data_IF_735249143499
#
_entry.id   IF_735249143499
#
_cell.length_a   1.000
_cell.length_b   1.000
_cell.length_c   1.000
_cell.angle_alpha   90.00
_cell.angle_beta   90.00
_cell.angle_gamma   90.00
#
_symmetry.space_group_name_H-M   'P 1'
#
loop_
_entity.id
_entity.type
_entity.pdbx_description
1 polymer ?
#
# COMPACT_ATOMS: atom_id res chain seq x y z
N UNK A 1 -4.76 -0.93 2.43
CA UNK A 1 -2.81 -1.12 3.20
C UNK A 1 -1.91 0.25 3.32
N UNK A 2 -1.66 0.79 4.08
CA UNK A 2 -0.67 2.09 4.63
C UNK A 2 0.60 1.51 4.20
N UNK A 3 1.43 2.65 3.61
CA UNK A 3 2.69 2.25 3.01
C UNK A 3 3.21 2.86 5.22
N UNK A 4 4.94 2.74 5.21
CA UNK A 4 5.39 3.49 6.16
C UNK A 4 5.60 5.14 5.59
N UNK A 5 6.26 5.54 7.06
CA UNK A 5 6.73 7.06 6.54
C UNK A 5 8.08 7.06 6.06
N UNK A 6 9.54 6.24 5.98
CA UNK A 6 10.04 6.63 5.39
C UNK A 6 10.12 5.99 4.12
N UNK A 7 9.06 5.14 3.92
CA UNK A 7 8.40 4.84 2.16
C UNK A 7 7.56 5.64 2.02
N UNK A 8 6.85 6.11 2.48
CA UNK A 8 6.16 7.49 1.99
C UNK A 8 6.80 8.53 1.46
N UNK A 9 7.49 9.12 2.69
CA UNK A 9 8.36 10.05 2.13
C UNK A 9 9.22 10.11 0.51
N UNK A 10 10.09 8.96 0.66
CA UNK A 10 10.50 8.48 -1.11
C UNK A 10 9.70 8.42 -1.87
N UNK A 11 8.53 7.63 -2.05
CA UNK A 11 6.94 7.64 -2.86
C UNK A 11 7.10 8.85 -3.34
N UNK A 12 6.95 10.28 -2.07
CA UNK A 12 6.57 11.62 -2.63
C UNK A 12 7.55 12.14 -3.40
N UNK A 13 9.20 11.85 -3.17
CA UNK A 13 10.07 12.75 -3.85
C UNK A 13 10.18 11.74 -5.14
N UNK A 14 9.72 10.60 -5.37
CA UNK A 14 9.64 9.87 -6.43
C UNK A 14 8.51 10.40 -7.53
N UNK A 15 7.47 10.84 -6.94
CA UNK A 15 6.48 10.94 -7.75
C UNK A 15 5.23 10.10 -8.15
N UNK A 16 5.75 8.77 -7.10
CA UNK A 16 4.66 7.96 -6.97
C UNK A 16 3.45 8.25 -5.79
N UNK A 17 2.94 9.12 -5.29
CA UNK A 17 2.10 9.75 -4.79
C UNK A 17 1.06 10.52 -5.79
N UNK A 18 -0.17 10.43 -6.06
CA UNK A 18 -1.23 11.04 -6.77
C UNK A 18 -2.13 12.16 -6.24
N UNK A 19 -2.79 12.75 -6.61
CA UNK A 19 -3.33 13.93 -5.99
C UNK A 19 -4.56 13.79 -4.98
N UNK A 20 -4.39 12.18 -4.99
CA UNK A 20 -5.65 11.84 -4.23
C UNK A 20 -4.51 11.73 -2.84
N UNK A 21 -3.24 11.55 -2.56
CA UNK A 21 -2.52 10.77 -1.50
C UNK A 21 -2.39 9.61 -1.94
N UNK A 22 -2.58 8.68 -2.15
CA UNK A 22 -2.33 7.13 -2.58
C UNK A 22 -1.22 7.10 -2.99
N UNK A 23 -0.86 5.63 -2.34
CA UNK A 23 0.98 5.66 -3.29
C UNK A 23 1.24 4.48 -3.94
N UNK A 24 1.45 4.63 -4.98
CA UNK A 24 1.32 3.13 -5.91
C UNK A 24 2.50 2.23 -6.11
N UNK A 25 3.06 1.99 -4.94
CA UNK A 25 4.05 1.30 -5.04
C UNK A 25 5.33 1.61 -3.59
N UNK A 26 5.00 0.26 -2.57
CA UNK A 26 5.80 0.48 -1.72
C UNK A 26 7.00 0.40 -1.67
N UNK A 27 7.94 1.19 -0.79
CA UNK A 27 9.36 1.09 -1.37
C UNK A 27 10.24 0.61 0.58
N UNK A 28 10.96 0.15 0.49
CA UNK A 28 12.31 -0.46 1.31
C UNK A 28 12.06 0.88 1.97
N UNK A 29 12.21 0.74 3.50
CA UNK A 29 12.19 1.96 4.82
C UNK A 29 13.83 2.22 4.24
N UNK A 30 14.71 1.64 4.34
CA UNK A 30 15.99 2.42 3.91
C UNK A 30 16.34 2.77 2.38
N UNK A 31 15.08 3.05 1.64
CA UNK A 31 15.71 3.42 0.17
C UNK A 31 16.36 4.33 -0.30
N UNK A 32 17.79 3.89 -1.02
CA UNK A 32 18.41 5.45 -1.28
C UNK A 32 19.40 5.55 -0.32
N UNK A 33 18.98 5.32 0.94
CA UNK A 33 19.79 5.70 1.98
C UNK A 33 21.23 4.50 2.62
N UNK A 34 20.56 3.12 2.25
CA UNK A 34 21.28 2.31 2.08
C UNK A 34 21.88 1.27 0.52
N UNK A 35 22.86 1.63 0.79
CA UNK A 35 23.66 0.55 -0.47
C UNK A 35 23.31 -0.61 -0.88
N UNK A 36 23.19 -1.63 0.06
CA UNK A 36 22.94 -2.60 0.59
C UNK A 36 21.28 -3.23 -0.05
N UNK A 37 20.06 -2.01 -0.22
CA UNK A 37 18.80 -2.07 -0.56
C UNK A 37 19.04 -1.44 -1.73
N UNK A 38 17.93 -2.73 -2.56
CA UNK A 38 17.47 -2.37 -3.79
C UNK A 38 16.91 -0.70 -4.42
N UNK A 39 17.08 -0.28 -5.29
CA UNK A 39 16.97 1.08 -5.93
C UNK A 39 16.34 0.68 -7.39
N UNK A 40 15.44 1.67 -8.14
CA UNK A 40 14.51 1.66 -9.24
C UNK A 40 13.67 0.43 -9.38
N UNK A 41 12.70 -0.23 -7.90
CA UNK A 41 12.18 -1.35 -8.09
C UNK A 41 11.24 -0.87 -6.56
N UNK A 42 9.68 -1.23 -6.69
CA UNK A 42 9.37 -1.29 -5.72
C UNK A 42 7.83 -2.28 -5.68
N UNK A 43 7.10 -2.76 -4.58
CA UNK A 43 6.21 -3.69 -4.36
C UNK A 43 5.18 -3.10 -4.87
N UNK A 44 4.36 -3.53 -6.01
CA UNK A 44 2.73 -3.26 -6.18
C UNK A 44 1.84 -3.91 -5.66
N UNK A 45 0.91 -3.96 -5.46
CA UNK A 45 -0.08 -4.62 -4.55
C UNK A 45 -1.34 -4.85 -5.92
N UNK A 46 -1.79 -6.00 -5.81
CA UNK A 46 -3.53 -5.82 -6.89
C UNK A 46 -4.13 -6.97 -5.47
N UNK A 47 -5.71 -6.67 -5.72
CA UNK A 47 -6.71 -7.62 -4.99
C UNK A 47 -6.76 -9.12 -5.70
N UNK A 48 -7.90 -9.34 -5.15
CA UNK A 48 -7.67 -11.52 -5.75
C UNK A 48 -8.37 -10.85 -6.61
N UNK A 49 -8.94 -10.42 -7.92
CA UNK A 49 -9.38 -9.98 -9.44
C UNK A 49 -8.51 -9.59 -10.30
N UNK A 50 -7.04 -8.99 -9.33
CA UNK A 50 -5.61 -8.82 -10.36
C UNK A 50 -5.79 -7.66 -10.61
N UNK A 51 -6.56 -6.48 -9.80
CA UNK A 51 -6.76 -4.98 -10.38
C UNK A 51 -5.86 -4.66 -9.08
N UNK A 52 -4.88 -3.81 -9.65
CA UNK A 52 -3.74 -2.73 -9.26
C UNK A 52 -4.39 -2.19 -8.33
N UNK A 53 -3.78 -1.73 -6.89
CA UNK A 53 -4.45 -1.02 -5.50
C UNK A 53 -2.77 0.03 -5.58
N UNK A 54 -3.78 1.12 -4.99
CA UNK A 54 -2.91 2.05 -4.45
C UNK A 54 -2.69 1.67 -2.86
N UNK A 55 -1.36 2.22 -2.21
CA UNK A 55 -1.74 2.07 -0.67
C UNK A 55 -2.23 3.37 -0.37
N UNK A 56 -2.76 3.33 1.11
CA UNK A 56 -2.75 4.71 1.83
C UNK A 56 -1.58 5.62 2.20
N UNK A 57 -1.65 6.43 2.03
CA UNK A 57 -0.03 7.44 2.32
C UNK A 57 0.11 7.69 3.65
N UNK A 58 0.71 8.22 3.67
CA UNK A 58 1.31 8.10 5.29
C UNK A 58 0.45 9.98 6.24
N UNK A 59 -0.03 8.93 7.49
CA UNK A 59 -1.05 9.96 8.42
C UNK A 59 -2.44 9.95 8.11
N UNK A 60 -2.82 8.64 7.11
CA UNK A 60 -4.11 8.14 6.79
C UNK A 60 -5.25 8.15 7.88
N UNK A 61 -5.55 10.18 7.39
CA UNK A 61 -6.44 10.63 7.71
C UNK A 61 -6.48 11.79 8.77
N UNK A 62 -5.08 11.16 10.08
CA UNK A 62 -4.76 12.25 11.17
C UNK A 62 -4.43 13.51 10.37
N UNK A 63 -4.70 14.09 9.75
CA UNK A 63 -3.93 15.38 9.59
C UNK A 63 -4.26 16.39 8.94
N UNK A 64 -5.31 16.37 7.94
CA UNK A 64 -6.83 16.80 7.31
C UNK A 64 -7.79 16.87 7.06
N UNK A 65 -8.82 17.89 7.34
CA UNK A 65 -10.44 17.12 7.16
C UNK A 65 -10.63 16.79 6.05
N UNK A 66 -10.21 16.84 4.86
CA UNK A 66 -10.36 16.43 3.60
C UNK A 66 -9.95 14.83 3.08
N UNK A 67 -9.81 14.00 4.00
CA UNK A 67 -9.60 12.74 3.62
C UNK A 67 -10.28 11.93 3.02
N UNK A 68 -10.01 12.02 1.22
CA UNK A 68 -10.74 11.37 0.36
C UNK A 68 -10.33 9.60 0.55
N UNK A 69 -11.96 9.24 0.75
CA UNK A 69 -12.33 7.73 1.52
C UNK A 69 -12.02 6.79 -0.17
N UNK A 70 -11.47 7.09 -1.02
CA UNK A 70 -11.46 6.75 -2.71
C UNK A 70 -10.30 5.89 -2.83
N UNK A 71 -10.63 5.31 -3.79
CA UNK A 71 -9.31 3.81 -3.86
C UNK A 71 -8.37 4.92 -4.70
N UNK A 72 -8.88 5.75 -4.76
CA UNK A 72 -7.53 6.64 -5.42
C UNK A 72 -6.48 6.80 -4.32
N UNK A 73 -7.31 7.25 -2.91
CA UNK A 73 -6.38 7.24 -1.75
C UNK A 73 -5.84 6.31 -0.85
N UNK A 74 -5.93 4.86 -1.74
CA UNK A 74 -6.19 3.52 -1.10
C UNK A 74 -6.84 3.14 -0.41
N UNK A 75 -8.22 3.70 -0.03
CA UNK A 75 -9.32 2.89 0.79
C UNK A 75 -10.14 2.06 0.00
N UNK A 76 -10.13 0.87 0.04
CA UNK A 76 -11.12 -0.03 -0.13
C UNK A 76 -12.24 -0.13 1.10
N UNK A 77 -13.38 -0.66 0.20
CA UNK A 77 -14.42 -1.41 1.34
C UNK A 77 -14.40 -2.45 1.36
N UNK A 78 -14.32 -3.07 2.90
CA UNK A 78 -13.78 -4.34 3.29
C UNK A 78 -14.65 -5.26 2.86
N UNK A 79 -15.57 -5.21 2.22
CA UNK A 79 -16.47 -6.56 1.62
C UNK A 79 -15.90 -6.42 -0.01
N UNK A 80 -15.42 -5.55 -0.59
CA UNK A 80 -14.71 -5.98 -2.19
C UNK A 80 -13.59 -6.61 -2.04
N UNK A 81 -14.04 -7.50 -3.00
CA UNK A 81 -12.51 -8.37 -3.09
C UNK A 81 -12.38 -9.70 -1.70
N UNK A 82 -13.39 -9.54 -0.96
CA UNK A 82 -13.26 -10.29 0.12
C UNK A 82 -14.22 -11.48 -0.01
N UNK A 83 -13.53 -12.99 0.41
CA UNK A 83 -14.41 -13.75 1.22
C UNK A 83 -14.94 -14.49 2.14
N UNK A 84 -16.59 -14.69 2.27
CA UNK A 84 -16.93 -14.78 3.44
C UNK A 84 -16.08 -16.12 4.24
N UNK A 85 -15.92 -16.30 5.22
CA UNK A 85 -15.14 -17.15 5.69
C UNK A 85 -15.94 -18.06 6.98
N UNK A 86 -17.13 -17.85 7.25
CA UNK A 86 -18.04 -17.94 7.91
C UNK A 86 -18.10 -16.81 9.12
N UNK A 87 -18.43 -17.97 10.35
CA UNK A 87 -18.45 -17.54 11.59
C UNK A 87 -17.99 -18.27 12.88
N UNK A 88 -16.64 -17.50 13.79
CA UNK A 88 -16.23 -18.52 14.53
C UNK A 88 -16.84 -17.91 16.15
N UNK A 89 -18.00 -17.22 16.42
CA UNK A 89 -18.63 -17.36 17.23
C UNK A 89 -20.23 -16.37 16.60
N UNK A 90 -21.22 -16.84 17.72
CA UNK A 90 -22.26 -16.01 17.44
C UNK A 90 -22.41 -14.26 17.35
N UNK A 91 -23.00 -13.96 16.22
CA UNK A 91 -23.17 -12.19 16.01
C UNK A 91 -21.48 -11.60 15.49
N UNK A 92 -20.45 -13.05 15.43
CA UNK A 92 -19.79 -12.01 13.98
C UNK A 92 -19.64 -12.54 12.60
N UNK A 93 -19.11 -12.12 11.90
CA UNK A 93 -18.41 -12.39 10.48
C UNK A 93 -17.16 -12.27 10.50
N UNK A 94 -16.74 -13.42 9.98
CA UNK A 94 -15.71 -13.33 9.09
C UNK A 94 -15.12 -13.36 7.81
N UNK A 95 -13.96 -12.38 7.07
CA UNK A 95 -13.77 -12.39 5.82
C UNK A 95 -12.56 -12.32 5.88
N UNK A 96 -11.69 -13.13 4.51
CA UNK A 96 -10.66 -13.18 4.32
C UNK A 96 -10.31 -12.21 3.22
N UNK A 97 -9.55 -11.47 2.82
CA UNK A 97 -8.98 -11.40 1.60
C UNK A 97 -7.75 -11.39 1.19
N UNK A 98 -7.65 -11.85 -0.29
CA UNK A 98 -6.25 -12.30 -1.43
C UNK A 98 -5.48 -10.75 -1.97
N UNK A 99 -4.71 -10.58 -1.60
CA UNK A 99 -3.74 -9.75 -2.15
C UNK A 99 -2.80 -10.20 -2.77
N UNK A 100 -1.74 -9.77 -3.76
CA UNK A 100 -0.80 -10.26 -4.53
C UNK A 100 0.05 -8.84 -4.64
N UNK A 101 1.21 -9.42 -3.37
CA UNK A 101 2.11 -8.47 -3.86
C UNK A 101 3.31 -8.85 -5.04
N UNK A 102 3.86 -7.43 -5.80
CA UNK A 102 4.60 -7.78 -6.90
C UNK A 102 5.53 -7.28 -6.94
N UNK A 103 6.91 -7.51 -6.78
CA UNK A 103 8.15 -6.46 -7.06
C UNK A 103 8.19 -6.12 -8.33
N UNK A 104 8.12 -4.82 -8.73
CA UNK A 104 8.39 -4.08 -10.01
C UNK A 104 9.38 -3.27 -10.33
N UNK A 105 9.81 -3.24 -11.59
CA UNK A 105 10.57 -2.35 -11.70
C UNK A 105 9.44 -0.88 -12.06
N UNK A 106 9.72 0.32 -11.62
CA UNK A 106 9.40 1.64 -10.98
C UNK A 106 9.58 2.15 -12.56
N UNK A 107 8.05 3.29 -13.07
CA UNK A 107 7.91 3.70 -13.93
C UNK A 107 9.39 4.49 -14.74
N UNK A 108 9.52 5.34 -13.93
CA UNK A 108 10.88 5.92 -14.16
C UNK A 108 12.42 5.21 -13.47
N UNK A 109 12.54 4.27 -12.99
CA UNK A 109 13.51 3.50 -12.22
C UNK A 109 14.63 2.60 -12.77
N UNK A 110 15.99 2.58 -12.53
CA UNK A 110 17.11 1.94 -12.90
C UNK A 110 16.63 0.88 -11.61
N UNK A 111 16.64 -0.44 -12.36
CA UNK A 111 16.58 -1.65 -10.97
C UNK A 111 18.48 -1.65 -10.68
N UNK A 112 18.92 -1.53 -9.37
CA UNK A 112 19.93 -1.66 -8.52
C UNK A 112 19.54 -3.37 -7.68
N UNK A 113 21.09 -4.10 -7.97
CA UNK A 113 20.95 -5.18 -6.82
C UNK A 113 20.80 -4.57 -5.80
N UNK A 114 20.03 -5.32 -4.82
CA UNK A 114 20.15 -5.44 -3.41
C UNK A 114 18.73 -5.80 -2.79
N UNK A 115 18.89 -6.06 -1.47
CA UNK A 115 17.71 -6.35 -0.81
C UNK A 115 16.66 -5.73 -0.83
N UNK A 116 15.41 -6.17 -0.88
CA UNK A 116 14.18 -5.49 -0.03
C UNK A 116 13.75 -5.78 1.00
N UNK A 117 13.68 -4.58 1.43
CA UNK A 117 12.88 -4.67 3.18
C UNK A 117 11.62 -3.57 3.35
N UNK A 118 10.60 -3.56 3.24
CA UNK A 118 9.46 -2.64 2.84
C UNK A 118 8.28 -2.81 3.94
N UNK A 119 8.00 -2.10 4.74
CA UNK A 119 6.67 -2.33 5.38
C UNK A 119 5.86 -1.76 5.13
N UNK A 120 4.08 -2.03 5.70
CA UNK A 120 3.45 -1.85 5.09
C UNK A 120 2.03 -1.92 6.46
N UNK A 121 1.33 -1.38 6.62
CA UNK A 121 0.47 -1.59 7.78
C UNK A 121 -1.36 -1.70 6.91
N UNK A 122 -1.82 -2.78 7.80
CA UNK A 122 -3.38 -2.86 7.87
C UNK A 122 -4.22 -1.67 8.44
N UNK A 123 -4.64 -0.86 7.43
CA UNK A 123 -5.84 -0.25 8.71
C UNK A 123 -7.10 -0.63 8.25
N UNK A 124 -7.56 -0.44 9.34
CA UNK A 124 -9.09 -0.38 9.02
C UNK A 124 -10.03 0.72 9.73
N UNK A 125 -10.82 1.16 8.89
CA UNK A 125 -11.74 2.41 9.30
C UNK A 125 -12.94 1.77 9.33
N UNK A 126 -14.05 2.07 10.24
CA UNK A 126 -15.03 2.01 10.73
C UNK A 126 -15.84 3.33 10.26
N UNK A 127 -16.67 3.56 8.96
CA UNK A 127 -17.96 4.81 9.09
C UNK A 127 -19.20 4.47 9.76
#
# INVERSE_FOLDING_TARGET
IQTSLPGYLKALGLGLVNTAGGVSYLLSDSYGTDSRIATGVGISLSDSNGSTMNFVGWGGCAQTQDCLTTADAGWYPILTGASGNGSHSAGYNNYVHHFTATLKKLPNGHPTAGKIDATAYVLVKIQ
#
